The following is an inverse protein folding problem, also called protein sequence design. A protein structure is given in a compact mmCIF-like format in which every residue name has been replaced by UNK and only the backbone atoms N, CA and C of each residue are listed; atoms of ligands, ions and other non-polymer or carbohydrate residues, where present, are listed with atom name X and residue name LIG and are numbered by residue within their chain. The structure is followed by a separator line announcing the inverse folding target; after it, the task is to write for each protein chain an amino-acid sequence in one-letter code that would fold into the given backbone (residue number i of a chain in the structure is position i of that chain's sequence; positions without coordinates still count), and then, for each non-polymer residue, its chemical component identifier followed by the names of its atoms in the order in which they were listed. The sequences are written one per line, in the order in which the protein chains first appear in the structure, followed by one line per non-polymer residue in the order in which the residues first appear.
data_IF_538281217493
#
_entry.id   IF_538281217493
#
_cell.length_a   1.000
_cell.length_b   1.000
_cell.length_c   1.000
_cell.angle_alpha   90.00
_cell.angle_beta   90.00
_cell.angle_gamma   90.00
#
_symmetry.space_group_name_H-M   'P 1'
#
loop_
_entity.id
_entity.type
_entity.pdbx_description
1 polymer ?
#
# COMPACT_ATOMS: atom_id res chain seq x y z
N UNK A 1 14.60 7.37 -16.23
CA UNK A 1 13.99 5.98 -16.98
C UNK A 1 12.59 6.09 -17.07
N UNK A 2 12.05 5.54 -17.76
CA UNK A 2 10.61 5.30 -17.90
C UNK A 2 10.10 3.86 -17.25
N UNK A 3 9.04 4.86 -16.58
CA UNK A 3 8.34 4.18 -14.90
C UNK A 3 7.25 4.08 -15.25
N UNK A 4 6.60 2.42 -15.56
CA UNK A 4 4.91 2.84 -15.92
C UNK A 4 4.44 2.20 -14.44
N UNK A 5 3.66 2.88 -13.58
CA UNK A 5 2.99 3.00 -12.25
C UNK A 5 1.44 2.49 -12.18
N UNK A 6 1.29 1.28 -12.10
CA UNK A 6 0.00 0.54 -11.73
C UNK A 6 -0.79 1.45 -10.49
N UNK A 7 -2.24 1.27 -10.47
CA UNK A 7 -2.62 2.05 -10.01
C UNK A 7 -2.52 3.40 -9.12
N UNK A 8 -1.96 4.50 -9.90
CA UNK A 8 -1.27 5.40 -9.59
C UNK A 8 -1.70 6.69 -9.28
N UNK A 9 -3.14 6.89 -9.82
CA UNK A 9 -4.09 7.80 -9.21
C UNK A 9 -5.11 7.07 -7.72
N UNK A 10 -4.32 6.19 -7.02
CA UNK A 10 -4.71 5.66 -5.59
C UNK A 10 -4.11 6.37 -4.59
N UNK A 11 -3.89 6.35 -3.31
CA UNK A 11 -3.88 6.21 -2.30
C UNK A 11 -2.55 6.07 -2.25
N UNK A 12 -1.76 5.21 -2.39
CA UNK A 12 -0.38 4.76 -2.19
C UNK A 12 0.55 4.90 -3.37
N UNK A 13 -0.26 5.23 -4.50
CA UNK A 13 0.20 4.74 -6.14
C UNK A 13 0.80 6.38 -6.24
N UNK A 14 -0.57 7.59 -5.85
CA UNK A 14 -0.08 8.91 -6.30
C UNK A 14 1.28 9.65 -4.93
N UNK A 15 1.86 9.48 -4.08
CA UNK A 15 3.01 9.40 -3.71
C UNK A 15 4.11 8.90 -3.77
N UNK A 16 3.79 7.63 -4.75
CA UNK A 16 4.58 7.02 -5.56
C UNK A 16 5.17 7.70 -7.06
N UNK A 17 4.42 8.62 -7.40
CA UNK A 17 4.15 9.15 -8.77
C UNK A 17 4.93 10.59 -8.83
N UNK A 18 4.12 10.86 -7.52
CA UNK A 18 5.37 12.22 -6.96
C UNK A 18 6.59 12.43 -6.82
N UNK A 19 6.96 11.47 -6.63
CA UNK A 19 7.90 10.51 -5.66
C UNK A 19 9.33 10.73 -6.71
N UNK A 20 8.85 9.45 -7.70
CA UNK A 20 9.09 9.50 -9.62
C UNK A 20 9.63 10.52 -10.06
N UNK A 21 8.55 11.54 -10.64
CA UNK A 21 8.95 12.43 -10.81
C UNK A 21 9.39 14.16 -10.56
N UNK A 22 9.90 14.01 -9.11
CA UNK A 22 10.85 14.38 -8.66
C UNK A 22 12.38 13.49 -8.51
N UNK A 23 12.28 12.39 -8.70
CA UNK A 23 13.65 11.69 -9.06
C UNK A 23 13.51 11.89 -10.28
N UNK A 24 12.90 12.73 -11.06
CA UNK A 24 13.08 12.70 -12.61
C UNK A 24 13.09 11.43 -13.57
N UNK A 25 12.52 11.26 -12.93
CA UNK A 25 11.71 9.56 -13.81
C UNK A 25 10.58 10.23 -15.10
N UNK A 26 10.20 9.68 -16.19
CA UNK A 26 9.67 9.73 -17.16
C UNK A 26 8.43 8.43 -16.93
N UNK A 27 7.31 8.79 -15.90
CA UNK A 27 5.93 7.98 -15.01
C UNK A 27 4.87 8.36 -16.24
N UNK A 28 4.80 6.59 -16.73
CA UNK A 28 3.23 6.56 -17.26
C UNK A 28 2.32 6.26 -16.23
N UNK A 29 1.07 6.68 -15.91
CA UNK A 29 -0.12 5.69 -14.74
C UNK A 29 -1.21 4.81 -15.84
N UNK A 30 -1.27 3.60 -15.18
CA UNK A 30 -2.43 3.05 -15.42
C UNK A 30 -3.17 2.57 -14.13
N UNK A 31 -4.68 3.03 -14.09
CA UNK A 31 -5.53 2.97 -13.28
C UNK A 31 -6.76 3.07 -13.79
N UNK A 32 -7.91 2.26 -13.60
CA UNK A 32 -9.17 1.92 -13.70
C UNK A 32 -10.06 3.15 -13.27
N UNK A 33 -9.57 3.78 -11.99
CA UNK A 33 -10.26 5.24 -11.44
C UNK A 33 -10.88 4.19 -10.67
N UNK A 34 -11.58 3.17 -10.58
CA UNK A 34 -12.66 2.42 -8.97
C UNK A 34 -12.43 3.24 -7.70
N UNK A 35 -11.24 3.70 -7.59
CA UNK A 35 -11.14 4.27 -6.00
C UNK A 35 -9.73 5.34 -6.29
N UNK A 36 -9.93 5.46 -7.79
CA UNK A 36 -7.77 6.27 -7.75
C UNK A 36 -9.29 7.52 -7.78
N UNK A 37 -8.45 8.72 -8.19
CA UNK A 37 -8.98 9.94 -8.57
C UNK A 37 -8.14 10.62 -9.86
N UNK A 38 -8.87 10.97 -10.76
CA UNK A 38 -7.90 11.52 -11.47
C UNK A 38 -7.18 12.76 -11.30
N UNK A 39 -7.36 13.80 -10.44
CA UNK A 39 -6.61 14.73 -9.82
C UNK A 39 -5.43 14.42 -8.97
N UNK A 40 -5.58 13.69 -8.50
CA UNK A 40 -4.04 13.08 -7.98
C UNK A 40 -2.96 12.48 -9.23
N UNK A 41 -3.14 12.62 -10.13
CA UNK A 41 -2.36 12.31 -11.20
C UNK A 41 -2.01 14.05 -11.51
N UNK A 42 -0.59 13.89 -11.31
CA UNK A 42 -0.24 14.86 -12.67
C UNK A 42 -0.26 15.36 -13.87
N UNK A 43 -0.66 16.58 -14.65
CA UNK A 43 -0.97 16.96 -15.52
C UNK A 43 0.35 16.36 -16.65
N UNK A 44 1.32 16.71 -16.02
CA UNK A 44 2.67 15.91 -16.81
C UNK A 44 2.60 14.90 -17.11
N UNK A 45 1.90 14.03 -16.04
CA UNK A 45 1.88 12.77 -16.16
C UNK A 45 0.64 11.65 -17.48
N UNK A 46 0.78 10.96 -18.41
CA UNK A 46 0.11 10.14 -18.98
C UNK A 46 -0.56 9.32 -18.20
N UNK A 47 -2.07 9.44 -18.12
CA UNK A 47 -3.09 8.74 -17.32
C UNK A 47 -3.34 7.98 -18.60
N UNK A 48 -3.38 6.30 -18.34
CA UNK A 48 -4.50 5.52 -19.43
C UNK A 48 -5.33 4.73 -18.45
N UNK A 49 -6.60 5.14 -18.63
CA UNK A 49 -7.74 4.40 -17.80
C UNK A 49 -7.60 3.15 -18.52
N UNK A 50 -7.51 2.26 -17.57
CA UNK A 50 -7.62 1.04 -18.28
C UNK A 50 -7.43 -0.09 -16.63
N UNK A 51 -8.65 -1.22 -16.57
CA UNK A 51 -8.84 -2.19 -15.68
C UNK A 51 -7.24 -3.09 -16.69
N UNK A 52 -6.28 -3.40 -15.21
CA UNK A 52 -5.39 -4.61 -15.32
C UNK A 52 -5.64 -5.90 -16.31
N UNK A 53 -7.15 -6.12 -16.25
CA UNK A 53 -8.21 -7.40 -16.70
C UNK A 53 -8.30 -7.06 -18.64
N UNK A 54 -8.59 -6.10 -18.56
CA UNK A 54 -9.04 -5.04 -19.83
C UNK A 54 -7.45 -5.68 -21.62
N UNK A 55 -8.41 -6.12 -21.86
CA UNK A 55 -7.64 -6.90 -23.52
C UNK A 55 -6.50 -5.78 -24.07
N UNK A 56 -7.29 -4.04 -23.76
CA UNK A 56 -6.45 -3.05 -24.16
C UNK A 56 -4.88 -2.84 -23.59
N UNK A 57 -5.10 -3.34 -22.43
CA UNK A 57 -3.21 -3.45 -21.46
C UNK A 57 -2.27 -3.83 -22.27
N UNK A 58 -2.43 -4.79 -23.27
CA UNK A 58 -0.59 -5.03 -24.39
C UNK A 58 -1.08 -3.44 -25.24
N UNK A 59 -1.52 -2.87 -25.78
CA UNK A 59 -1.40 -1.65 -26.24
C UNK A 59 -1.01 -0.58 -25.08
N UNK A 60 -1.60 -0.35 -23.48
CA UNK A 60 -1.35 0.41 -23.30
C UNK A 60 0.14 0.16 -22.97
N UNK A 61 0.75 -0.89 -22.51
CA UNK A 61 2.25 -1.16 -22.06
C UNK A 61 2.83 -1.01 -23.00
N UNK A 62 2.26 -1.17 -24.47
CA UNK A 62 3.04 -1.01 -25.56
C UNK A 62 3.92 0.51 -26.21
N UNK A 63 2.93 1.24 -25.49
CA UNK A 63 2.91 2.77 -26.00
C UNK A 63 3.71 3.32 -24.93
N UNK A 64 3.78 2.75 -23.54
CA UNK A 64 4.22 3.63 -22.37
C UNK A 64 5.68 3.10 -22.66
N UNK A 65 6.33 1.84 -23.16
CA UNK A 65 7.44 1.56 -23.30
C UNK A 65 8.22 1.41 -22.05
N UNK A 66 8.08 1.18 -21.04
CA UNK A 66 8.49 1.01 -19.49
C UNK A 66 9.85 0.33 -19.12
N UNK A 67 11.15 0.76 -19.10
CA UNK A 67 11.78 0.14 -18.14
C UNK A 67 11.59 -0.17 -17.02
N UNK A 68 10.93 -0.08 -16.30
CA UNK A 68 10.38 -0.24 -14.67
C UNK A 68 8.93 -0.48 -14.85
N UNK A 69 8.22 -1.60 -13.94
CA UNK A 69 6.73 -1.55 -13.94
C UNK A 69 6.97 -1.40 -12.25
N UNK A 70 6.22 -0.54 -11.40
CA UNK A 70 5.64 -0.28 -10.47
C UNK A 70 4.56 -0.35 -10.16
N UNK A 71 4.03 -2.08 -9.14
CA UNK A 71 2.96 -2.62 -9.46
C UNK A 71 2.02 -2.23 -8.14
N UNK A 72 1.35 -1.43 -7.70
CA UNK A 72 0.53 -0.69 -6.97
C UNK A 72 -0.98 -1.38 -6.72
N UNK A 73 -1.53 -1.43 -7.69
CA UNK A 73 -2.67 -1.32 -8.15
C UNK A 73 -3.57 -3.08 -7.66
N UNK A 74 -4.50 -2.99 -6.79
CA UNK A 74 -4.98 -4.00 -6.37
C UNK A 74 -6.22 -3.57 -5.73
N UNK A 75 -7.73 -4.63 -5.73
CA UNK A 75 -8.32 -4.93 -4.68
C UNK A 75 -7.59 -4.69 -3.49
N UNK A 76 -7.83 -3.68 -2.43
CA UNK A 76 -7.39 -3.51 -1.16
C UNK A 76 -7.85 -3.74 0.24
N UNK A 77 -9.61 -3.71 0.31
CA UNK A 77 -10.27 -3.92 1.05
C UNK A 77 -10.68 -4.87 1.55
N UNK A 78 -10.22 -5.38 2.95
CA UNK A 78 -10.24 -6.98 3.87
C UNK A 78 -11.97 -7.06 3.79
N UNK A 79 -12.51 -6.69 4.29
CA UNK A 79 -14.03 -6.90 3.97
C UNK A 79 -14.51 -7.22 2.44
N UNK A 80 -14.20 -6.76 1.73
CA UNK A 80 -14.60 -6.95 0.20
C UNK A 80 -14.10 -8.31 0.19
N UNK A 81 -12.85 -7.77 0.16
CA UNK A 81 -12.06 -9.53 -0.08
C UNK A 81 -13.02 -11.03 0.53
N UNK A 82 -14.18 -10.69 1.64
CA UNK A 82 -14.39 -11.76 2.69
C UNK A 82 -15.74 -12.05 1.78
N UNK A 83 -16.23 -10.83 1.57
CA UNK A 83 -17.93 -10.55 0.93
C UNK A 83 -18.01 -11.14 -0.91
N UNK A 84 -16.59 -10.78 -1.32
CA UNK A 84 -16.16 -11.43 -2.62
C UNK A 84 -14.69 -11.63 -3.05
N UNK A 85 -14.63 -13.01 -2.53
CA UNK A 85 -13.30 -13.47 -2.79
C UNK A 85 -13.00 -14.02 -4.26
N UNK A 86 -14.10 -13.74 -4.82
CA UNK A 86 -13.75 -13.97 -6.51
C UNK A 86 -13.19 -12.60 -7.41
N UNK A 87 -13.64 -11.90 -6.87
CA UNK A 87 -13.82 -10.18 -7.13
C UNK A 87 -12.18 -9.95 -6.44
N UNK A 88 -12.20 -10.66 -5.35
CA UNK A 88 -10.50 -9.90 -5.00
C UNK A 88 -9.44 -10.82 -5.79
N UNK A 89 -9.65 -12.13 -6.27
CA UNK A 89 -8.64 -13.00 -6.93
C UNK A 89 -8.98 -12.40 -8.49
N UNK A 90 -9.88 -11.64 -8.35
CA UNK A 90 -9.85 -11.67 -10.20
C UNK A 90 -8.98 -10.83 -10.59
N UNK A 91 -8.95 -9.12 -9.27
CA UNK A 91 -8.24 -8.37 -9.68
C UNK A 91 -6.44 -8.41 -9.29
N UNK A 92 -6.46 -9.17 -8.23
CA UNK A 92 -5.36 -9.44 -7.45
C UNK A 92 -4.12 -10.18 -8.10
N UNK A 93 -4.72 -10.95 -8.31
CA UNK A 93 -4.18 -12.66 -9.07
C UNK A 93 -4.44 -12.52 -10.69
N UNK A 94 -5.37 -12.69 -10.94
CA UNK A 94 -5.42 -12.88 -12.31
C UNK A 94 -5.18 -11.49 -13.36
N UNK A 95 -5.43 -10.17 -12.25
CA UNK A 95 -4.36 -8.79 -12.99
C UNK A 95 -3.22 -8.74 -12.90
N UNK A 96 -2.61 -9.63 -11.63
CA UNK A 96 -1.19 -9.36 -12.03
C UNK A 96 -1.16 -10.30 -12.89
N UNK A 97 -1.27 -11.61 -12.93
CA UNK A 97 -0.85 -12.61 -14.17
C UNK A 97 -0.57 -11.80 -15.33
N UNK A 98 -1.59 -11.68 -15.66
CA UNK A 98 -2.33 -10.51 -17.19
C UNK A 98 -1.26 -9.26 -17.48
N UNK A 99 -1.13 -8.37 -16.36
CA UNK A 99 0.03 -7.56 -16.38
C UNK A 99 1.66 -8.46 -16.25
N UNK A 100 1.84 -9.28 -15.65
CA UNK A 100 3.44 -10.10 -16.10
C UNK A 100 3.84 -10.28 -17.16
N UNK A 101 2.28 -11.08 -17.70
CA UNK A 101 2.38 -11.71 -19.68
C UNK A 101 2.49 -10.80 -20.18
N UNK A 102 1.91 -9.03 -19.91
CA UNK A 102 2.05 -8.29 -21.28
C UNK A 102 3.67 -7.57 -21.10
N UNK A 103 4.26 -7.62 -19.79
CA UNK A 103 5.87 -7.16 -19.26
C UNK A 103 6.55 -8.12 -20.08
N UNK A 104 5.93 -9.41 -20.18
CA UNK A 104 7.27 -10.64 -20.80
C UNK A 104 7.05 -10.16 -22.26
N UNK A 105 6.10 -10.02 -22.74
CA UNK A 105 5.34 -9.62 -24.46
C UNK A 105 6.22 -8.46 -24.84
N UNK A 106 6.53 -7.20 -23.55
CA UNK A 106 7.12 -6.05 -23.71
C UNK A 106 8.38 -5.49 -23.44
N UNK A 107 9.05 -7.05 -23.26
CA UNK A 107 10.61 -7.49 -22.96
C UNK A 107 10.96 -5.93 -21.40
N UNK A 108 10.14 -6.20 -20.81
CA UNK A 108 10.03 -5.73 -18.99
C UNK A 108 11.34 -6.36 -18.63
N UNK A 109 12.14 -6.08 -17.92
CA UNK A 109 12.75 -6.68 -17.39
C UNK A 109 13.00 -6.39 -15.83
N UNK A 110 12.09 -5.34 -15.32
CA UNK A 110 12.02 -4.95 -13.81
C UNK A 110 10.62 -4.84 -13.02
N UNK A 111 10.19 -5.24 -12.03
CA UNK A 111 8.84 -5.19 -11.28
C UNK A 111 9.15 -5.25 -9.95
N UNK A 112 8.63 -3.91 -9.44
CA UNK A 112 8.42 -3.73 -8.11
C UNK A 112 7.26 -3.78 -7.41
N UNK A 113 7.16 -4.43 -6.93
CA UNK A 113 5.50 -5.14 -6.42
C UNK A 113 5.22 -4.33 -4.84
N UNK A 114 4.32 -4.11 -4.90
CA UNK A 114 3.55 -3.72 -3.38
C UNK A 114 2.81 -4.39 -2.74
N UNK A 115 3.43 -5.72 -1.85
CA UNK A 115 2.43 -6.60 -1.15
C UNK A 115 1.65 -6.01 0.27
N UNK A 116 1.47 -7.04 0.90
CA UNK A 116 0.97 -6.92 2.21
C UNK A 116 2.06 -7.35 3.83
N UNK A 117 2.48 -6.97 4.52
CA UNK A 117 2.72 -7.56 5.42
C UNK A 117 2.31 -7.34 6.44
N UNK A 118 0.96 -7.02 6.93
CA UNK A 118 0.16 -6.62 7.93
C UNK A 118 -1.17 -7.87 7.29
N UNK A 119 -0.96 -8.34 6.08
CA UNK A 119 -2.13 -8.86 6.28
C UNK A 119 -1.82 -10.39 6.00
N UNK A 120 -0.63 -10.72 5.52
CA UNK A 120 0.14 -12.05 4.79
C UNK A 120 1.02 -13.22 6.24
N UNK A 121 1.28 -12.60 7.31
CA UNK A 121 2.15 -13.56 8.20
C UNK A 121 1.01 -13.99 9.35
N UNK A 122 -0.35 -13.39 9.03
CA UNK A 122 -1.56 -14.43 10.36
C UNK A 122 -0.54 -13.45 12.00
N UNK A 123 -1.34 -14.46 13.06
CA UNK A 123 -1.23 -13.92 13.94
C UNK A 123 0.20 -14.62 14.59
N UNK A 124 1.43 -14.26 15.33
CA UNK A 124 2.23 -14.48 15.56
C UNK A 124 3.32 -14.11 16.83
N UNK A 125 3.79 -14.53 17.27
CA UNK A 125 4.42 -14.26 18.76
C UNK A 125 5.88 -13.87 18.24
N UNK A 126 6.11 -14.23 16.76
CA UNK A 126 7.60 -13.66 16.36
C UNK A 126 7.53 -12.19 16.01
N UNK A 127 7.91 -11.26 16.96
CA UNK A 127 7.76 -9.78 16.27
C UNK A 127 9.24 -9.14 17.24
N UNK A 128 9.25 -8.04 16.13
CA UNK A 128 9.04 -7.91 14.49
C UNK A 128 9.48 -8.92 13.83
N UNK A 129 7.89 -9.12 12.80
CA UNK A 129 7.49 -10.33 12.33
C UNK A 129 9.34 -10.27 10.43
N UNK A 130 9.89 -10.78 10.42
CA UNK A 130 10.60 -11.03 9.66
C UNK A 130 10.30 -11.43 8.36
N UNK A 131 11.15 -11.34 7.27
CA UNK A 131 10.68 -12.05 5.74
C UNK A 131 10.58 -13.16 5.71
N UNK A 132 11.23 -14.46 6.56
CA UNK A 132 11.29 -15.84 5.95
C UNK A 132 10.20 -15.93 7.05
N UNK A 133 9.70 -15.44 8.28
CA UNK A 133 8.37 -15.91 8.35
C UNK A 133 7.22 -16.78 7.81
N UNK A 134 6.72 -18.48 8.13
CA UNK A 134 5.77 -18.60 7.25
C UNK A 134 4.89 -17.51 7.15
N UNK A 135 4.12 -17.51 5.51
CA UNK A 135 3.14 -17.27 4.86
C UNK A 135 1.88 -17.82 5.34
N UNK A 136 0.95 -16.86 6.48
CA UNK A 136 -0.43 -17.38 7.21
C UNK A 136 -1.61 -16.39 6.95
N UNK A 137 -1.83 -15.88 5.51
CA UNK A 137 -2.79 -14.94 5.35
C UNK A 137 -4.39 -15.42 5.93
N UNK A 138 -4.87 -14.77 6.76
CA UNK A 138 -5.92 -14.81 7.18
C UNK A 138 -7.34 -14.41 7.09
N UNK A 139 -6.90 -13.70 5.75
CA UNK A 139 -7.95 -13.08 4.60
C UNK A 139 -7.94 -13.18 3.16
N UNK A 140 -8.94 -13.66 2.49
CA UNK A 140 -8.74 -14.33 0.97
C UNK A 140 -7.78 -12.59 0.05
N UNK A 141 -7.97 -11.32 0.83
CA UNK A 141 -7.03 -10.61 0.51
C UNK A 141 -5.55 -10.80 0.61
N UNK A 142 -5.17 -11.18 1.83
CA UNK A 142 -3.72 -11.92 2.41
C UNK A 142 -3.53 -12.51 1.27
N UNK A 143 -4.09 -14.02 0.84
CA UNK A 143 -3.90 -14.85 0.34
C UNK A 143 -3.89 -14.51 -1.18
N UNK A 144 -4.32 -13.40 -1.61
CA UNK A 144 -4.18 -13.29 -3.30
C UNK A 144 -3.69 -12.38 -3.69
N UNK A 145 -2.84 -11.51 -2.80
CA UNK A 145 -1.25 -10.59 -2.06
C UNK A 145 -0.12 -11.56 -2.47
N UNK A 146 -0.64 -12.27 -1.36
CA UNK A 146 0.97 -13.27 -1.43
C UNK A 146 0.86 -14.73 -2.13
N UNK A 147 0.05 -15.26 -2.65
CA UNK A 147 -0.12 -16.15 -4.39
C UNK A 147 0.40 -14.82 -5.39
N UNK A 148 0.30 -13.84 -5.59
CA UNK A 148 0.64 -12.85 -6.11
C UNK A 148 2.25 -12.83 -6.52
N UNK A 149 2.88 -12.71 -5.21
CA UNK A 149 4.43 -12.66 -4.78
C UNK A 149 4.89 -14.19 -6.23
N UNK A 150 3.76 -14.72 -5.44
CA UNK A 150 4.55 -16.31 -6.01
C UNK A 150 4.27 -16.17 -7.79
N UNK A 151 3.38 -15.44 -8.44
CA UNK A 151 3.47 -15.09 -9.94
C UNK A 151 4.73 -14.31 -10.38
N UNK A 152 4.93 -13.31 -9.36
CA UNK A 152 6.19 -12.90 -9.93
C UNK A 152 7.71 -13.09 -9.93
N UNK A 153 7.37 -14.29 -8.96
CA UNK A 153 8.96 -15.23 -8.41
C UNK A 153 9.05 -16.10 -9.48
N UNK A 154 8.09 -16.50 -10.37
CA UNK A 154 7.95 -17.34 -11.28
C UNK A 154 8.03 -16.59 -12.61
N UNK A 155 7.49 -15.68 -12.85
CA UNK A 155 7.70 -14.58 -14.04
C UNK A 155 9.43 -14.21 -14.19
N UNK A 156 9.90 -13.79 -12.94
CA UNK A 156 11.27 -13.18 -13.23
C UNK A 156 12.31 -14.85 -13.32
N UNK A 157 12.09 -15.80 -12.82
CA UNK A 157 12.81 -17.04 -13.16
C UNK A 157 12.56 -17.43 -14.74
N UNK A 158 11.43 -17.37 -15.22
CA UNK A 158 11.10 -17.37 -16.71
C UNK A 158 11.25 -16.49 -17.65
N UNK A 159 11.57 -15.47 -17.40
CA UNK A 159 12.16 -14.14 -18.18
C UNK A 159 13.77 -13.78 -18.19
N UNK A 160 14.19 -14.46 -16.82
CA UNK A 160 15.72 -13.94 -16.53
C UNK A 160 15.49 -12.05 -16.22
N UNK A 161 13.62 -11.98 -15.99
CA UNK A 161 13.71 -10.32 -15.66
C UNK A 161 14.22 -10.49 -13.72
N UNK A 162 13.91 -9.44 -13.00
CA UNK A 162 14.43 -9.17 -11.47
C UNK A 162 12.82 -8.25 -11.14
N UNK A 163 12.30 -9.33 -10.05
CA UNK A 163 11.16 -8.73 -9.38
C UNK A 163 11.56 -8.15 -7.73
N UNK A 164 11.32 -7.38 -7.18
CA UNK A 164 11.03 -7.08 -6.22
C UNK A 164 9.74 -6.61 -5.32
N UNK A 165 9.37 -7.39 -4.33
CA UNK A 165 8.20 -7.39 -3.43
C UNK A 165 8.38 -6.53 -2.04
N UNK A 166 7.90 -5.15 -1.96
CA UNK A 166 7.87 -4.79 -0.77
C UNK A 166 6.19 -5.31 0.01
N UNK A 167 6.37 -5.42 1.15
CA UNK A 167 5.06 -5.89 2.20
C UNK A 167 5.21 -5.07 3.01
N UNK A 168 4.14 -3.89 2.59
CA UNK A 168 3.94 -2.55 3.27
C UNK A 168 3.00 -3.03 4.74
N UNK A 169 3.81 -2.26 6.11
CA UNK A 169 2.89 -2.28 6.85
C UNK A 169 1.50 -1.28 6.70
N UNK A 170 0.91 -1.24 8.24
CA UNK A 170 0.11 -0.21 7.57
C UNK A 170 0.17 1.03 7.19
N UNK A 171 -0.37 1.06 5.82
CA UNK A 171 0.12 2.73 5.14
C UNK A 171 -1.26 3.96 5.72
N UNK A 172 -0.25 4.94 6.14
CA UNK A 172 -1.23 6.15 6.81
C UNK A 172 -0.42 7.37 6.15
N UNK A 173 -1.69 8.43 5.71
CA UNK A 173 -1.11 9.73 4.85
C UNK A 173 -2.16 10.35 4.16
N UNK A 174 -1.82 11.74 3.67
CA UNK A 174 -3.12 12.10 3.02
C UNK A 174 -3.37 11.43 1.74
N UNK A 175 -4.44 11.90 1.17
CA UNK A 175 -4.97 10.97 0.06
C UNK A 175 -5.67 9.73 0.59
N UNK A 176 -5.22 9.31 1.60
CA UNK A 176 -5.97 7.92 2.10
C UNK A 176 -7.50 8.42 2.22
N UNK A 177 -8.20 7.05 1.42
CA UNK A 177 -10.23 7.66 1.01
C UNK A 177 -10.82 7.42 3.03
N UNK A 178 -11.63 8.19 3.69
CA UNK A 178 -11.62 7.49 4.75
C UNK A 178 -13.03 7.07 4.74
N UNK A 179 -13.75 6.91 3.34
CA UNK A 179 -14.94 6.54 3.48
C UNK A 179 -14.77 4.91 3.55
N UNK A 180 -13.98 4.21 2.58
CA UNK A 180 -13.91 2.89 2.23
C UNK A 180 -13.19 2.22 3.63
N UNK A 181 -12.77 0.75 3.61
CA UNK A 181 -11.56 0.34 4.53
C UNK A 181 -10.12 1.06 4.45
N UNK A 182 -10.77 2.34 4.79
CA UNK A 182 -9.86 3.31 5.12
C UNK A 182 -9.14 2.72 6.44
N UNK A 183 -7.41 3.24 6.58
CA UNK A 183 -6.99 2.74 7.45
C UNK A 183 -7.36 3.63 8.75
N UNK A 184 -7.44 2.70 9.85
CA UNK A 184 -8.31 3.57 10.87
C UNK A 184 -7.70 5.12 11.48
N UNK A 185 -6.94 5.68 10.93
CA UNK A 185 -6.20 7.10 11.16
C UNK A 185 -6.73 8.15 10.32
N UNK A 186 -7.34 7.84 8.75
CA UNK A 186 -7.95 8.48 8.19
C UNK A 186 -9.63 8.40 8.47
N UNK A 187 -9.82 7.29 8.94
CA UNK A 187 -11.32 7.36 9.59
C UNK A 187 -11.31 8.55 10.62
N UNK A 188 -10.51 8.43 11.97
CA UNK A 188 -10.54 8.94 13.04
C UNK A 188 -10.20 9.95 13.32
N UNK A 189 -8.96 10.88 11.65
CA UNK A 189 -8.90 11.68 11.67
C UNK A 189 -10.02 12.60 10.78
N UNK A 190 -11.03 11.99 9.99
CA UNK A 190 -12.14 12.74 9.24
C UNK A 190 -13.23 13.20 10.43
N UNK A 191 -13.75 12.09 11.07
CA UNK A 191 -14.49 11.53 12.09
C UNK A 191 -14.36 12.72 13.26
N UNK A 192 -13.15 13.00 13.89
CA UNK A 192 -12.79 13.85 15.04
C UNK A 192 -12.91 15.22 14.09
N UNK A 193 -12.34 15.46 13.20
CA UNK A 193 -12.94 16.89 12.20
C UNK A 193 -13.92 17.56 12.11
N UNK A 194 -14.89 16.66 11.98
CA UNK A 194 -16.22 16.74 11.44
C UNK A 194 -17.20 16.94 13.08
N UNK A 195 -16.55 16.74 14.23
CA UNK A 195 -17.16 16.28 15.55
C UNK A 195 -17.48 14.73 15.92
N UNK A 196 -17.78 13.77 14.77
CA UNK A 196 -18.35 12.68 15.22
C UNK A 196 -17.54 11.63 16.13
N UNK A 197 -18.95 10.64 16.79
CA UNK A 197 -18.01 9.97 17.71
C UNK A 197 -17.38 9.02 16.58
N UNK A 198 -15.94 8.37 17.33
CA UNK A 198 -14.75 7.13 17.34
C UNK A 198 -15.57 5.96 17.50
N UNK A 199 -15.75 4.75 16.70
CA UNK A 199 -15.71 3.56 17.52
C UNK A 199 -14.12 2.79 16.96
N UNK A 200 -13.75 2.44 18.03
CA UNK A 200 -12.97 1.55 18.34
C UNK A 200 -13.58 -0.12 19.04
N UNK A 201 -13.51 -0.74 17.97
CA UNK A 201 -13.39 -2.47 18.18
C UNK A 201 -12.95 -2.81 19.24
N UNK A 202 -13.28 -3.68 19.57
CA UNK A 202 -13.03 -4.34 21.09
C UNK A 202 -12.08 -3.55 22.38
N UNK A 203 -11.30 -3.49 22.63
CA UNK A 203 -10.45 -3.04 24.21
C UNK A 203 -9.52 -2.40 23.82
N UNK A 204 -8.99 -2.10 22.21
CA UNK A 204 -8.27 -1.04 21.74
C UNK A 204 -7.37 -1.47 21.82
N UNK A 205 -6.75 -2.12 22.24
CA UNK A 205 -5.21 -2.59 22.68
C UNK A 205 -4.56 -3.65 21.59
N UNK A 206 -5.20 -3.75 20.08
CA UNK A 206 -4.52 -4.44 19.12
C UNK A 206 -3.81 -3.21 18.59
N UNK A 207 -2.33 -3.93 18.46
CA UNK A 207 -1.47 -2.88 18.03
C UNK A 207 -1.09 -3.12 15.86
N UNK A 208 -0.77 -2.13 15.67
CA UNK A 208 -0.17 -1.59 14.22
C UNK A 208 0.98 -1.15 14.04
N UNK A 209 1.67 -1.63 13.11
CA UNK A 209 2.74 -1.15 12.40
C UNK A 209 2.35 0.47 11.64
N UNK A 210 2.53 1.29 11.99
CA UNK A 210 1.64 2.22 11.11
C UNK A 210 2.97 3.16 10.08
N UNK A 211 3.26 2.88 8.63
CA UNK A 211 4.18 3.85 8.18
C UNK A 211 3.53 4.49 7.00
N UNK A 212 4.43 5.79 7.39
CA UNK A 212 3.91 6.93 6.42
C UNK A 212 3.69 6.91 5.34
N UNK A 213 3.09 7.43 4.41
CA UNK A 213 2.98 7.12 2.91
C UNK A 213 4.28 7.89 1.93
N UNK A 214 4.94 8.77 2.61
CA UNK A 214 6.48 9.43 1.59
C UNK A 214 7.10 8.24 2.12
N UNK A 215 6.81 7.57 3.53
CA UNK A 215 8.24 6.63 3.30
C UNK A 215 8.50 5.60 2.45
N UNK A 216 7.01 4.85 2.38
CA UNK A 216 6.74 3.93 1.35
C UNK A 216 7.13 4.41 -0.03
N UNK A 217 6.92 5.37 -0.41
CA UNK A 217 7.26 5.99 -1.48
C UNK A 217 8.46 6.44 -1.96
N UNK A 218 9.40 6.50 -0.92
CA UNK A 218 10.75 6.67 -0.71
C UNK A 218 10.86 5.10 -0.66
N UNK A 219 10.83 3.78 -0.23
CA UNK A 219 11.14 2.39 -0.45
C UNK A 219 11.07 2.12 -2.11
N UNK A 220 10.06 2.37 -2.55
CA UNK A 220 9.48 1.88 -4.13
C UNK A 220 10.15 2.92 -5.00
N UNK A 221 10.85 4.20 -4.54
CA UNK A 221 11.45 5.15 -5.62
C UNK A 221 13.43 4.36 -5.30
N UNK A 222 13.55 3.45 -4.02
CA UNK A 222 15.00 3.05 -4.06
C UNK A 222 14.65 1.46 -4.52
N UNK A 223 14.18 0.99 -4.77
CA UNK A 223 13.25 0.28 -5.44
C UNK A 223 13.65 0.40 -6.84
N UNK A 224 13.21 1.50 -7.60
CA UNK A 224 13.07 1.35 -8.84
C UNK A 224 15.28 2.20 -9.18
N UNK A 225 15.43 2.66 -8.32
CA UNK A 225 17.22 2.81 -8.02
C UNK A 225 18.27 1.77 -7.93
N UNK A 226 17.42 0.29 -7.62
CA UNK A 226 18.17 -0.65 -7.26
C UNK A 226 17.80 -1.59 -8.48
N UNK A 227 17.99 -1.45 -9.72
CA UNK A 227 17.46 -2.98 -10.95
C UNK A 227 18.33 -3.86 -10.21
N UNK A 228 19.71 -4.47 -10.00
CA UNK A 228 19.66 -5.75 -9.72
C UNK A 228 19.03 -6.34 -8.08
N UNK A 229 18.51 -5.72 -7.51
CA UNK A 229 17.81 -5.84 -6.25
C UNK A 229 16.67 -6.76 -6.59
N UNK A 230 16.45 -8.27 -5.85
CA UNK A 230 15.76 -8.86 -6.40
C UNK A 230 15.00 -9.61 -5.31
N UNK A 231 13.60 -10.16 -4.94
CA UNK A 231 13.17 -10.98 -3.80
C UNK A 231 12.14 -10.09 -3.15
N UNK A 232 12.32 -10.42 -1.35
CA UNK A 232 11.03 -9.52 -0.70
C UNK A 232 11.88 -8.73 0.18
N UNK A 233 11.46 -7.57 0.54
CA UNK A 233 11.59 -6.96 1.82
C UNK A 233 10.45 -6.49 2.49
N UNK A 234 10.28 -6.08 3.93
CA UNK A 234 9.12 -5.39 4.77
C UNK A 234 9.66 -4.39 4.92
N UNK A 235 8.36 -3.58 5.02
CA UNK A 235 8.18 -1.56 4.79
C UNK A 235 7.52 -1.16 5.89
N UNK A 236 8.30 -1.15 7.14
CA UNK A 236 7.48 -0.81 8.18
C UNK A 236 8.24 0.37 9.10
N UNK A 237 7.86 0.23 10.61
CA UNK A 237 8.90 1.41 11.38
C UNK A 237 9.26 0.38 12.19
N UNK A 238 9.10 -0.73 12.40
CA UNK A 238 9.44 -1.92 13.56
C UNK A 238 8.37 -1.37 15.18
N UNK A 239 7.87 -0.74 14.52
CA UNK A 239 7.39 0.63 16.29
C UNK A 239 5.75 -0.38 16.40
N UNK A 240 4.87 -0.54 17.24
CA UNK A 240 3.87 -1.23 18.08
C UNK A 240 3.04 0.19 18.16
N UNK A 241 1.92 0.89 17.75
CA UNK A 241 1.10 1.72 18.28
C UNK A 241 -0.62 0.69 18.69
N UNK A 242 -1.16 0.89 19.57
CA UNK A 242 -2.16 0.48 19.83
C UNK A 242 -3.34 1.68 19.25
N UNK A 243 -4.58 0.99 18.85
CA UNK A 243 -5.95 2.09 18.33
C UNK A 243 -6.09 2.84 19.65
N UNK A 244 -5.73 2.76 20.99
CA UNK A 244 -6.22 3.47 22.10
C UNK A 244 -5.17 4.78 22.08
N UNK A 245 -4.10 4.12 21.67
CA UNK A 245 -2.46 5.39 22.05
C UNK A 245 -3.32 6.55 20.65
N UNK A 246 -3.15 5.90 19.45
CA UNK A 246 -3.69 6.28 18.37
C UNK A 246 -4.75 7.33 18.28
N UNK A 247 -5.75 7.21 18.94
CA UNK A 247 -6.82 7.98 19.09
C UNK A 247 -6.79 8.64 20.25
N UNK A 248 -6.31 8.61 21.32
CA UNK A 248 -5.44 9.84 22.23
C UNK A 248 -4.92 11.02 21.29
N UNK A 249 -3.84 10.65 20.71
CA UNK A 249 -3.20 11.36 19.49
C UNK A 249 -3.80 12.26 18.71
N UNK A 250 -4.57 11.63 18.04
CA UNK A 250 -5.47 12.16 17.03
C UNK A 250 -6.30 13.41 17.70
N UNK A 251 -7.29 12.78 18.52
CA UNK A 251 -7.77 13.88 19.60
C UNK A 251 -7.15 14.81 20.19
N UNK A 252 -6.05 15.14 20.87
CA UNK A 252 -5.04 16.02 20.84
C UNK A 252 -4.70 16.85 19.96
N UNK A 253 -4.14 16.16 18.38
CA UNK A 253 -3.84 17.40 17.19
C UNK A 253 -5.44 17.76 16.74
N UNK A 254 -6.56 16.95 16.87
CA UNK A 254 -7.80 17.97 16.75
C UNK A 254 -8.46 18.73 17.69
N UNK A 255 -8.33 18.66 18.83
CA UNK A 255 -8.44 19.61 19.96
C UNK A 255 -9.36 18.94 20.78
N UNK A 256 -10.10 17.70 20.06
CA UNK A 256 -11.32 16.61 20.61
C UNK A 256 -10.80 15.70 22.12
N UNK A 257 -12.20 16.57 23.10
CA UNK A 257 -11.38 15.87 24.28
C UNK A 257 -12.67 15.02 24.50
N UNK A 258 -13.30 14.61 23.59
CA UNK A 258 -14.82 13.35 24.23
C UNK A 258 -13.69 12.11 24.14
N UNK A 259 -14.00 10.81 24.86
CA UNK A 259 -13.29 9.71 24.97
C UNK A 259 -14.09 9.28 23.33
N UNK A 260 -12.98 7.86 22.79
CA UNK A 260 -13.71 6.95 22.19
C UNK A 260 -14.96 6.26 22.33
N UNK A 261 -15.99 5.42 21.66
CA UNK A 261 -16.77 5.00 21.54
C UNK A 261 -15.89 3.34 21.70
N UNK A 262 -16.25 2.58 22.57
CA UNK A 262 -15.93 0.88 22.03
C UNK A 262 -17.06 0.14 21.83
N UNK A 263 -16.49 -0.32 20.92
CA UNK A 263 -18.06 -1.47 20.26
C UNK A 263 -17.49 -3.16 20.16
N UNK A 264 -18.15 -3.99 19.98
CA UNK A 264 -17.67 -5.43 19.91
C UNK A 264 -15.88 -5.54 19.58
N UNK A 265 -15.39 -6.43 19.44
CA UNK A 265 -14.29 -7.36 18.84
C UNK A 265 -14.48 -7.65 17.15
N UNK A 266 -13.91 -7.35 16.29
CA UNK A 266 -14.13 -7.77 15.10
C UNK A 266 -13.50 -9.07 15.17
N UNK A 267 -14.56 -10.53 14.36
CA UNK A 267 -13.97 -11.75 14.64
C UNK A 267 -12.57 -11.66 13.79
N UNK A 268 -11.69 -12.29 13.87
CA UNK A 268 -10.29 -12.80 13.02
C UNK A 268 -9.56 -11.82 12.54
N UNK A 269 -9.74 -10.87 13.57
CA UNK A 269 -8.96 -9.60 13.64
C UNK A 269 -7.60 -9.85 14.56
N UNK A 270 -6.64 -9.58 13.39
CA UNK A 270 -5.07 -10.00 14.17
C UNK A 270 -4.79 -9.10 15.45
N UNK A 271 -4.63 -9.63 16.14
CA UNK A 271 -3.99 -8.73 17.57
C UNK A 271 -2.63 -8.29 17.77
N UNK A 272 -1.57 -8.48 16.82
CA UNK A 272 -0.51 -7.54 16.56
C UNK A 272 0.08 -8.09 15.29
N UNK A 273 0.30 -6.98 15.38
CA UNK A 273 1.10 -6.75 13.67
C UNK A 273 2.45 -5.41 13.62
N UNK A 274 3.87 -6.25 13.46
CA UNK A 274 4.88 -4.87 13.77
C UNK A 274 6.41 -6.00 12.49
N UNK A 275 6.43 -5.11 11.79
CA UNK A 275 7.73 -6.07 10.74
C UNK A 275 8.92 -5.16 10.94
N UNK A 276 10.06 -6.15 11.03
CA UNK A 276 11.27 -6.35 10.85
C UNK A 276 11.93 -5.27 8.89
N UNK A 277 12.10 -4.46 9.63
CA UNK A 277 12.37 -3.41 8.24
C UNK A 277 13.93 -3.95 8.27
N UNK A 278 14.88 -4.90 8.61
CA UNK A 278 16.39 -4.75 8.40
C UNK A 278 17.05 -5.06 7.52
N UNK A 279 16.07 -6.16 6.72
CA UNK A 279 16.34 -5.96 4.97
C UNK A 279 15.73 -5.35 4.02
N UNK A 280 15.43 -4.09 3.96
CA UNK A 280 14.78 -3.18 3.47
C UNK A 280 16.17 -2.09 3.77
N UNK A 281 16.39 -2.28 4.89
CA UNK A 281 18.35 -0.92 5.08
C UNK A 281 18.78 -1.91 4.67
N UNK A 282 19.26 -3.13 4.36
CA UNK A 282 20.74 -4.04 3.82
C UNK A 282 20.73 -3.89 2.12
N UNK A 283 19.42 -4.29 1.62
CA UNK A 283 18.72 -4.12 0.20
C UNK A 283 18.83 -2.60 -0.50
N UNK A 284 18.36 -1.71 0.10
CA UNK A 284 17.91 -0.58 -0.14
C UNK A 284 18.55 0.63 0.44
N UNK A 285 19.45 0.48 1.21
CA UNK A 285 19.41 1.66 2.28
C UNK A 285 18.44 2.41 2.50
N UNK A 286 17.43 1.48 3.22
CA UNK A 286 16.10 2.13 3.43
C UNK A 286 15.90 2.16 4.81
N UNK A 287 15.01 3.23 5.46
CA UNK A 287 14.56 3.19 6.83
C UNK A 287 13.69 4.44 6.72
N UNK A 288 12.30 4.11 7.75
CA UNK A 288 11.36 4.80 8.26
C UNK A 288 12.19 6.02 8.71
N UNK A 289 11.64 7.45 8.45
CA UNK A 289 12.42 8.72 8.28
C UNK A 289 11.28 10.01 9.41
N UNK A 290 9.98 9.91 8.64
CA UNK A 290 8.37 10.47 9.18
C UNK A 290 8.15 9.58 10.34
N UNK A 291 8.43 10.57 11.87
CA UNK A 291 7.90 9.72 13.33
C UNK A 291 6.33 9.69 13.14
N UNK A 292 5.55 8.83 14.19
CA UNK A 292 4.38 8.66 14.00
C UNK A 292 3.19 9.97 14.21
N UNK A 293 4.08 11.16 15.34
CA UNK A 293 3.33 12.00 15.79
C UNK A 293 3.28 12.97 14.68
N UNK A 294 4.62 13.00 13.55
CA UNK A 294 4.88 14.38 12.24
C UNK A 294 4.41 13.63 11.39
N UNK A 295 3.48 12.61 10.95
CA UNK A 295 2.96 11.60 10.20
C UNK A 295 1.26 12.20 9.80
N UNK A 296 0.88 11.91 11.51
CA UNK A 296 -0.38 11.90 11.54
C UNK A 296 -0.71 13.80 12.11
N UNK A 297 0.17 14.52 12.14
CA UNK A 297 0.14 15.79 12.23
C UNK A 297 -0.10 16.48 10.49
N UNK A 298 1.06 15.66 9.63
CA UNK A 298 0.76 16.22 8.24
C UNK A 298 -0.65 15.10 7.98
N UNK A 299 -0.81 14.54 8.45
CA UNK A 299 -2.54 13.91 7.67
C UNK A 299 -3.37 14.32 8.14
N UNK A 300 -3.38 15.17 9.40
CA UNK A 300 -4.65 15.86 9.86
C UNK A 300 -4.78 16.81 9.32
N UNK A 301 -3.40 17.43 9.04
CA UNK A 301 -3.45 18.82 8.19
C UNK A 301 -4.42 18.96 7.13
N UNK A 302 -4.08 17.95 6.15
CA UNK A 302 -4.34 17.58 4.99
C UNK A 302 -6.11 17.30 5.05
N UNK A 303 -6.46 16.99 6.38
CA UNK A 303 -8.04 16.42 6.26
C UNK A 303 -8.61 17.55 6.60
N UNK A 304 -8.38 18.78 7.13
CA UNK A 304 -8.52 19.71 7.50
C UNK A 304 -8.55 20.65 6.34
N UNK A 305 -7.84 21.04 5.47
CA UNK A 305 -7.18 21.75 4.44
C UNK A 305 -8.44 21.04 2.95
N UNK A 306 -9.00 19.30 3.05
CA UNK A 306 -10.14 18.96 1.95
C UNK A 306 -10.91 19.70 2.67
N UNK A 307 -11.73 19.77 4.14
CA UNK A 307 -12.80 20.17 4.74
C UNK A 307 -13.53 21.30 4.54
N UNK A 308 -11.81 22.37 3.57
CA UNK A 308 -12.37 23.74 3.72
C UNK A 308 -12.49 23.83 1.95
N UNK A 309 -11.97 23.49 0.95
CA UNK A 309 -11.70 23.14 -0.08
C UNK A 309 -13.56 22.35 -1.13
#
# INVERSE_FOLDING_TARGET
MRVLVTGGAGFIGSHVVDRLLADGHAVDVIDNLATGRRERVPGAVRLHVCDLRDARLDAVVAAAQPGTVVHVAAQAAVSRSVADPRFDASVNVLGTIALLEVCRRAGVRRVVYTSTGGAAYGDTDVLPTPEDHPLRPASPYGVSKTTAERYLECWAGLTGGRALTLRLANVYGPRQDPAGEAGVIAIFSSRLLAGDPCLVNGDGEQTRDYVYASDVANAVARAVASPDVAGVANIGTGAETTVNELYRRLARLTGVSRAAEHGPARPGEQRRSVLDATRAKALLGWTATVSLDEGLMKTVTWFQEELRA
#
